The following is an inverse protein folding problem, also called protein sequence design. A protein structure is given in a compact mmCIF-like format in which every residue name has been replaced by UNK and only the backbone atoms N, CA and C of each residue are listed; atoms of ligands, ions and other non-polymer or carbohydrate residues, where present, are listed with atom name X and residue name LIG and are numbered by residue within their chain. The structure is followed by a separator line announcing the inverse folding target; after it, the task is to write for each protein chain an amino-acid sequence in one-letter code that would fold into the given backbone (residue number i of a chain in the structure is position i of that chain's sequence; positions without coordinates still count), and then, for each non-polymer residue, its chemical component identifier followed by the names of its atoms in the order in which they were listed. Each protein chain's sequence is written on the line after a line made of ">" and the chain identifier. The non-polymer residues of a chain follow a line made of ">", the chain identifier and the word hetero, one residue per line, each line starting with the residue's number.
data_IF_153107576557
#
_entry.id   IF_153107576557
#
_cell.length_a   1.000
_cell.length_b   1.000
_cell.length_c   1.000
_cell.angle_alpha   90.00
_cell.angle_beta   90.00
_cell.angle_gamma   90.00
#
_symmetry.space_group_name_H-M   'P 1'
#
loop_
_entity.id
_entity.type
_entity.pdbx_description
1 polymer ?
#
# COMPACT_ATOMS: atom_id res chain seq x y z
N UNK A 1 -14.65 74.60 19.30
CA UNK A 1 -15.74 74.03 18.62
C UNK A 1 -15.16 73.30 17.57
N UNK A 2 -15.71 72.35 17.38
CA UNK A 2 -15.86 71.61 16.11
C UNK A 2 -16.43 72.07 15.22
N UNK A 3 -15.64 71.71 13.93
CA UNK A 3 -16.38 69.99 13.40
C UNK A 3 -15.56 69.39 12.00
N UNK A 4 -15.75 68.49 12.34
CA UNK A 4 -15.40 67.14 10.87
C UNK A 4 -16.56 67.71 10.64
N UNK A 5 -17.36 66.62 9.42
CA UNK A 5 -17.34 65.64 8.34
C UNK A 5 -16.66 65.54 7.23
N UNK A 6 -16.75 64.65 6.36
CA UNK A 6 -17.58 62.89 6.05
C UNK A 6 -17.17 62.53 5.17
N UNK A 7 -17.19 61.07 6.14
CA UNK A 7 -17.15 59.82 4.95
C UNK A 7 -17.55 59.54 3.71
N UNK A 8 -17.11 58.82 2.89
CA UNK A 8 -17.59 58.39 2.02
C UNK A 8 -17.40 56.96 1.70
N UNK A 9 -18.32 55.99 2.19
CA UNK A 9 -17.93 54.81 2.11
C UNK A 9 -17.79 54.82 0.32
N UNK A 10 -17.22 53.66 0.02
CA UNK A 10 -17.67 52.94 -1.27
C UNK A 10 -17.45 51.55 -1.38
N UNK A 11 -19.10 50.86 -1.62
CA UNK A 11 -18.88 49.78 -1.63
C UNK A 11 -18.52 49.29 -3.32
N UNK A 12 -18.12 48.08 -3.14
CA UNK A 12 -17.68 47.25 -4.25
C UNK A 12 -18.56 47.08 -5.92
N UNK A 13 -17.62 46.41 -6.86
CA UNK A 13 -17.96 45.17 -7.21
C UNK A 13 -16.90 44.16 -7.78
N UNK A 14 -16.81 42.81 -6.91
CA UNK A 14 -17.25 41.96 -7.03
C UNK A 14 -17.66 40.89 -8.37
N UNK A 15 -17.19 41.81 -9.56
CA UNK A 15 -17.48 41.15 -10.82
C UNK A 15 -16.74 41.35 -12.12
N UNK A 16 -15.53 40.10 -11.11
CA UNK A 16 -14.67 39.56 -12.44
C UNK A 16 -13.84 38.11 -12.13
N UNK A 17 -14.78 37.34 -11.66
CA UNK A 17 -14.65 36.31 -11.44
C UNK A 17 -16.01 35.04 -11.99
N UNK A 18 -16.27 35.54 -13.22
CA UNK A 18 -17.06 34.53 -14.19
C UNK A 18 -17.04 34.32 -15.40
N UNK A 19 -15.48 34.66 -15.53
CA UNK A 19 -15.58 34.41 -17.65
C UNK A 19 -14.35 33.64 -17.79
N UNK A 20 -13.69 32.59 -16.93
CA UNK A 20 -13.17 31.65 -17.60
C UNK A 20 -13.93 30.18 -16.99
N UNK A 21 -14.79 29.92 -16.51
CA UNK A 21 -15.51 28.89 -16.55
C UNK A 21 -16.06 28.23 -17.77
N UNK A 22 -15.57 27.92 -18.86
CA UNK A 22 -16.35 27.38 -19.81
C UNK A 22 -14.71 26.19 -20.73
N UNK A 23 -14.49 25.47 -19.74
CA UNK A 23 -13.88 24.27 -20.20
C UNK A 23 -14.61 22.82 -19.74
N UNK A 24 -15.55 22.43 -20.35
CA UNK A 24 -16.52 21.51 -20.74
C UNK A 24 -15.84 20.40 -21.25
N UNK A 25 -14.96 19.52 -21.03
CA UNK A 25 -14.65 18.30 -21.10
C UNK A 25 -15.65 17.44 -20.33
N UNK A 26 -16.77 17.70 -21.37
CA UNK A 26 -17.64 15.74 -21.22
C UNK A 26 -16.73 14.99 -21.42
N UNK A 27 -16.52 14.36 -20.23
CA UNK A 27 -15.90 12.34 -20.47
C UNK A 27 -16.98 11.71 -20.31
N UNK A 28 -17.71 11.44 -20.78
CA UNK A 28 -19.06 10.53 -21.36
C UNK A 28 -18.75 10.10 -19.72
N UNK A 29 -20.02 9.61 -18.80
CA UNK A 29 -20.09 8.44 -17.99
C UNK A 29 -20.64 7.32 -18.26
N UNK A 30 -20.48 6.86 -19.50
CA UNK A 30 -20.97 5.93 -19.88
C UNK A 30 -19.77 4.71 -19.97
N UNK A 31 -18.82 4.72 -20.12
CA UNK A 31 -17.62 3.87 -20.12
C UNK A 31 -17.44 3.12 -19.01
N UNK A 32 -17.48 3.79 -17.45
CA UNK A 32 -17.38 3.32 -16.31
C UNK A 32 -18.05 2.40 -15.66
N UNK A 33 -19.61 3.12 -16.40
CA UNK A 33 -20.84 2.01 -15.85
C UNK A 33 -21.03 0.90 -16.32
N UNK A 34 -20.93 1.18 -17.94
CA UNK A 34 -21.39 -0.30 -19.31
C UNK A 34 -19.55 -1.05 -18.44
N UNK A 35 -18.77 -0.93 -17.98
CA UNK A 35 -17.63 -2.02 -17.55
C UNK A 35 -17.94 -2.36 -16.08
N UNK A 36 -18.69 -1.93 -15.22
CA UNK A 36 -19.17 -1.97 -13.68
C UNK A 36 -20.14 -2.85 -14.01
N UNK A 37 -21.53 -2.78 -14.98
CA UNK A 37 -22.75 -3.69 -15.38
C UNK A 37 -22.32 -4.82 -15.96
N UNK A 38 -21.06 -4.65 -17.02
CA UNK A 38 -20.83 -6.02 -17.51
C UNK A 38 -19.90 -7.10 -16.38
N UNK A 39 -19.34 -6.61 -15.68
CA UNK A 39 -18.52 -7.14 -14.97
C UNK A 39 -19.15 -7.53 -13.53
N UNK A 40 -20.52 -6.91 -13.40
CA UNK A 40 -21.48 -7.21 -12.52
C UNK A 40 -22.54 -8.55 -13.30
N UNK A 41 -23.16 -8.36 -14.31
CA UNK A 41 -23.79 -9.33 -15.03
C UNK A 41 -22.23 -10.88 -15.29
N UNK A 42 -21.39 -10.40 -15.72
CA UNK A 42 -20.55 -11.82 -15.57
C UNK A 42 -20.85 -12.14 -14.13
N UNK A 43 -20.56 -11.58 -13.24
CA UNK A 43 -20.42 -12.26 -11.62
C UNK A 43 -21.78 -13.04 -11.84
N UNK A 44 -22.73 -12.61 -11.79
CA UNK A 44 -24.03 -13.49 -11.69
C UNK A 44 -24.40 -14.85 -12.69
N UNK A 45 -23.52 -14.71 -13.47
CA UNK A 45 -23.46 -15.63 -14.53
C UNK A 45 -22.76 -16.91 -14.29
N UNK A 46 -21.39 -16.59 -13.22
CA UNK A 46 -20.68 -17.40 -12.22
C UNK A 46 -20.89 -17.94 -10.44
N UNK A 47 -21.92 -17.31 -10.28
CA UNK A 47 -22.35 -17.08 -8.84
C UNK A 47 -23.70 -18.28 -9.03
N UNK A 48 -24.04 -18.86 -9.92
CA UNK A 48 -25.36 -19.99 -10.16
C UNK A 48 -24.93 -21.03 -10.63
N UNK A 49 -23.82 -21.72 -10.84
CA UNK A 49 -23.13 -23.00 -11.07
C UNK A 49 -22.74 -23.86 -10.13
N UNK A 50 -24.36 -24.51 -9.32
CA UNK A 50 -23.92 -24.93 -8.52
C UNK A 50 -23.45 -26.38 -9.18
N UNK A 51 -22.71 -27.09 -8.85
CA UNK A 51 -21.95 -28.65 -9.01
C UNK A 51 -23.19 -29.73 -8.92
N UNK A 52 -24.23 -30.06 -9.52
CA UNK A 52 -25.11 -30.90 -9.38
C UNK A 52 -24.56 -31.95 -8.95
N UNK A 53 -25.07 -32.87 -7.75
CA UNK A 53 -24.51 -33.82 -6.53
C UNK A 53 -24.97 -35.06 -7.50
N UNK A 54 -24.32 -36.26 -7.87
CA UNK A 54 -24.98 -37.01 -8.42
C UNK A 54 -26.26 -37.77 -8.33
N UNK A 55 -27.08 -38.03 -9.11
CA UNK A 55 -28.24 -38.49 -8.91
C UNK A 55 -28.64 -39.88 -7.57
N UNK A 56 -29.76 -39.61 -6.73
CA UNK A 56 -29.82 -40.68 -6.09
C UNK A 56 -29.90 -41.74 -6.86
N UNK A 57 -29.53 -43.14 -5.99
CA UNK A 57 -29.54 -44.76 -6.20
C UNK A 57 -31.03 -44.59 -6.29
N UNK A 58 -31.44 -45.34 -7.10
CA UNK A 58 -32.83 -45.81 -7.57
C UNK A 58 -33.46 -47.00 -6.46
N UNK A 59 -34.54 -47.11 -6.43
CA UNK A 59 -35.01 -48.00 -5.06
C UNK A 59 -34.93 -49.24 -5.28
N UNK A 60 -35.33 -50.24 -4.23
CA UNK A 60 -34.66 -51.62 -4.74
C UNK A 60 -35.96 -52.12 -5.02
N UNK A 61 -35.79 -53.33 -6.35
CA UNK A 61 -37.20 -53.75 -6.63
C UNK A 61 -37.84 -54.79 -5.79
N UNK A 62 -39.03 -54.80 -5.37
CA UNK A 62 -39.90 -55.47 -4.69
C UNK A 62 -39.61 -57.32 -4.66
N UNK A 63 -39.20 -58.28 -3.65
CA UNK A 63 -39.45 -59.38 -4.00
C UNK A 63 -40.49 -60.16 -4.33
N UNK A 64 -40.59 -61.39 -5.51
CA UNK A 64 -41.54 -61.74 -6.29
C UNK A 64 -42.40 -62.86 -4.86
N UNK A 65 -43.56 -62.04 -4.83
CA UNK A 65 -44.63 -63.36 -4.38
C UNK A 65 -44.30 -64.99 -5.03
N UNK A 66 -44.87 -65.39 -3.72
CA UNK A 66 -45.41 -66.73 -3.95
C UNK A 66 -46.56 -67.46 -4.59
N UNK A 67 -46.10 -68.58 -5.29
CA UNK A 67 -47.34 -69.12 -6.07
C UNK A 67 -48.67 -69.20 -4.89
N UNK A 68 -50.10 -68.89 -5.05
CA UNK A 68 -50.69 -68.34 -4.14
C UNK A 68 -52.14 -69.33 -4.30
N UNK A 69 -53.42 -68.47 -3.23
CA UNK A 69 -54.53 -68.09 -3.47
C UNK A 69 -54.84 -66.61 -4.08
N UNK A 70 -55.83 -65.77 -4.91
CA UNK A 70 -55.25 -64.80 -5.66
C UNK A 70 -55.47 -63.61 -4.23
N UNK A 71 -54.24 -63.16 -4.33
CA UNK A 71 -53.90 -61.94 -3.43
C UNK A 71 -54.19 -60.38 -3.70
N UNK A 72 -54.19 -59.91 -2.82
CA UNK A 72 -54.67 -58.19 -3.08
C UNK A 72 -53.19 -57.35 -3.88
N UNK A 73 -53.65 -56.94 -4.82
CA UNK A 73 -52.44 -56.36 -5.43
C UNK A 73 -50.85 -55.42 -4.31
N UNK A 74 -49.65 -56.41 -4.66
CA UNK A 74 -48.74 -55.72 -3.93
C UNK A 74 -48.51 -54.28 -3.47
N UNK A 75 -48.59 -53.38 -2.27
CA UNK A 75 -47.86 -52.25 -2.34
C UNK A 75 -47.04 -51.77 -3.18
N UNK A 76 -47.09 -50.64 -3.43
CA UNK A 76 -46.07 -49.92 -4.25
C UNK A 76 -44.89 -49.70 -3.36
N UNK A 77 -43.63 -49.78 -4.21
CA UNK A 77 -42.08 -49.40 -3.52
C UNK A 77 -42.01 -48.44 -2.80
N UNK A 78 -41.62 -48.13 -1.77
CA UNK A 78 -41.14 -46.99 -1.24
C UNK A 78 -40.27 -46.19 -2.22
N UNK A 79 -40.40 -44.40 -2.32
CA UNK A 79 -39.41 -43.68 -2.79
C UNK A 79 -38.29 -43.72 -2.13
N UNK A 80 -36.94 -43.56 -2.99
CA UNK A 80 -35.34 -43.68 -2.20
C UNK A 80 -35.22 -42.21 -1.81
N UNK A 81 -34.59 -42.08 -0.89
CA UNK A 81 -33.92 -40.74 0.19
C UNK A 81 -33.64 -39.89 -1.04
N UNK A 82 -34.41 -38.72 -0.54
CA UNK A 82 -33.68 -37.45 -1.48
C UNK A 82 -32.20 -36.90 -0.86
N UNK A 83 -31.25 -37.01 -2.37
CA UNK A 83 -29.93 -36.79 -1.93
C UNK A 83 -30.02 -35.44 -1.12
N UNK A 84 -28.48 -35.52 -0.70
CA UNK A 84 -27.90 -34.38 0.08
C UNK A 84 -28.17 -33.09 -1.00
N UNK A 85 -28.47 -32.04 -0.10
CA UNK A 85 -28.35 -30.81 -1.20
C UNK A 85 -27.11 -30.33 -1.16
N UNK A 86 -26.03 -30.22 -2.20
CA UNK A 86 -24.61 -29.44 -2.94
C UNK A 86 -24.44 -28.83 -2.01
N UNK A 87 -23.16 -28.52 -1.33
CA UNK A 87 -23.00 -26.94 -1.05
C UNK A 87 -22.33 -26.46 -1.83
N UNK A 88 -22.74 -25.09 -1.95
CA UNK A 88 -21.74 -24.27 -2.97
C UNK A 88 -20.64 -23.44 -2.39
N UNK A 89 -19.81 -23.88 -3.11
CA UNK A 89 -18.38 -23.25 -2.98
C UNK A 89 -18.33 -21.95 -2.82
N UNK A 90 -18.39 -21.22 -2.04
CA UNK A 90 -18.34 -19.19 -1.98
C UNK A 90 -16.54 -19.02 -2.09
N UNK A 91 -15.95 -19.10 -3.30
CA UNK A 91 -14.87 -18.04 -3.36
C UNK A 91 -14.90 -16.60 -2.75
N UNK A 92 -14.48 -16.35 -1.64
CA UNK A 92 -14.17 -14.89 -1.08
C UNK A 92 -13.16 -14.43 -2.11
N UNK A 93 -13.75 -13.27 -2.53
CA UNK A 93 -12.74 -13.14 -3.58
C UNK A 93 -11.87 -11.61 -2.63
N UNK A 94 -11.33 -11.88 -1.79
CA UNK A 94 -10.86 -10.96 -0.45
C UNK A 94 -10.35 -9.55 -1.46
N UNK A 95 -11.20 -8.78 -0.74
CA UNK A 95 -10.95 -7.43 -1.25
C UNK A 95 -9.18 -6.94 -2.05
N UNK A 96 -9.84 -6.45 -3.45
CA UNK A 96 -8.04 -6.59 -3.93
C UNK A 96 -7.27 -5.28 -3.53
N UNK A 97 -6.17 -6.02 -3.40
CA UNK A 97 -5.15 -5.39 -2.42
C UNK A 97 -4.59 -4.01 -3.00
N UNK A 98 -5.55 -3.00 -2.15
CA UNK A 98 -4.97 -1.63 -2.65
C UNK A 98 -3.50 -1.05 -1.91
N UNK A 99 -2.69 -0.66 -2.31
CA UNK A 99 -0.80 -0.37 -1.70
C UNK A 99 -1.94 1.39 -1.05
N UNK A 100 -1.45 1.18 -0.23
CA UNK A 100 -1.91 2.99 0.86
C UNK A 100 -0.92 3.71 0.72
N UNK A 101 -0.23 5.04 -0.02
CA UNK A 101 0.37 5.63 0.08
C UNK A 101 0.33 7.18 0.96
N UNK A 102 1.66 7.62 1.46
CA UNK A 102 1.99 8.80 1.95
C UNK A 102 3.43 9.64 1.57
N UNK A 103 2.89 10.94 1.21
CA UNK A 103 4.01 11.91 1.24
C UNK A 103 4.27 12.91 2.48
N UNK A 104 5.41 12.63 2.88
CA UNK A 104 5.92 14.17 3.92
C UNK A 104 7.01 14.39 3.33
N UNK A 105 6.92 16.26 3.52
CA UNK A 105 7.41 17.28 2.85
C UNK A 105 8.11 18.13 3.47
N UNK A 106 9.67 18.73 3.53
CA UNK A 106 9.96 19.51 4.36
C UNK A 106 10.92 20.83 3.39
N UNK A 107 10.70 22.07 4.07
CA UNK A 107 11.02 23.02 3.22
C UNK A 107 12.39 23.01 3.09
N UNK A 108 12.45 22.68 4.42
CA UNK A 108 14.30 23.43 5.09
C UNK A 108 14.56 22.12 5.88
N UNK A 109 15.91 21.16 5.37
CA UNK A 109 16.47 20.02 6.09
C UNK A 109 17.69 20.40 6.55
N UNK A 110 18.15 21.59 6.21
CA UNK A 110 19.45 22.23 6.75
C UNK A 110 19.79 22.68 8.25
N UNK A 111 19.46 21.69 9.48
CA UNK A 111 19.57 22.10 10.91
C UNK A 111 20.87 22.02 11.09
N UNK A 112 21.92 21.49 10.52
CA UNK A 112 23.28 21.28 11.17
C UNK A 112 23.58 19.91 11.44
N UNK A 113 22.45 19.30 11.33
CA UNK A 113 22.65 17.77 11.91
C UNK A 113 23.41 16.71 11.32
N UNK A 114 24.54 16.92 12.10
CA UNK A 114 25.71 15.82 11.98
C UNK A 114 25.18 14.67 12.14
N UNK A 115 24.74 13.98 13.25
CA UNK A 115 24.26 12.83 13.72
C UNK A 115 22.76 12.82 14.27
N UNK A 116 22.15 11.87 14.12
CA UNK A 116 20.69 12.12 14.70
C UNK A 116 19.39 11.75 13.85
N UNK A 117 18.19 12.09 14.13
CA UNK A 117 17.28 11.98 13.24
C UNK A 117 16.77 13.14 12.41
N UNK A 118 16.71 12.80 11.40
CA UNK A 118 16.35 14.15 10.47
C UNK A 118 14.96 14.99 10.08
N UNK A 119 14.64 13.67 9.92
CA UNK A 119 12.94 13.87 9.97
C UNK A 119 12.33 12.60 10.08
N UNK A 120 10.75 12.67 10.48
CA UNK A 120 9.73 11.58 11.03
C UNK A 120 8.79 12.35 9.99
N UNK A 121 7.68 10.69 9.81
CA UNK A 121 6.20 10.92 9.16
C UNK A 121 5.69 9.97 9.69
N UNK A 122 4.56 9.89 10.50
CA UNK A 122 3.80 9.08 11.13
C UNK A 122 3.14 8.55 10.11
N UNK A 123 3.15 7.20 9.95
CA UNK A 123 2.10 6.69 8.22
C UNK A 123 0.93 5.42 9.39
N UNK A 124 -0.08 5.53 8.48
CA UNK A 124 -1.02 4.69 9.34
C UNK A 124 -1.07 2.72 8.49
N UNK A 125 -0.16 2.12 8.42
CA UNK A 125 -0.06 0.85 8.28
C UNK A 125 -1.47 0.04 8.05
N UNK A 126 -2.18 -0.38 7.01
CA UNK A 126 -3.44 -0.99 7.12
C UNK A 126 -3.40 -2.11 7.35
N UNK A 127 -2.41 -2.96 6.71
CA UNK A 127 -1.95 -4.64 6.77
C UNK A 127 -0.83 -4.88 7.70
N UNK A 128 -1.48 -6.17 8.53
CA UNK A 128 -0.05 -6.77 9.49
C UNK A 128 0.93 -7.66 8.46
N UNK A 129 0.15 -8.26 7.20
CA UNK A 129 0.44 -9.07 6.50
C UNK A 129 1.27 -8.41 4.96
N UNK A 130 2.00 -7.12 5.32
CA UNK A 130 2.39 -6.28 4.04
C UNK A 130 3.68 -6.00 4.92
N UNK A 131 4.39 -5.40 3.62
CA UNK A 131 5.89 -4.58 3.75
C UNK A 131 5.50 -3.46 3.62
N UNK A 132 6.52 -2.11 4.14
CA UNK A 132 6.31 -1.10 3.95
C UNK A 132 7.91 -0.42 3.24
N UNK A 133 7.23 -0.06 1.80
CA UNK A 133 8.18 0.76 1.14
C UNK A 133 8.15 1.79 1.47
N UNK A 134 9.56 3.10 1.87
CA UNK A 134 9.70 3.80 2.00
C UNK A 134 10.95 4.35 0.92
N UNK A 135 10.87 5.70 0.83
CA UNK A 135 11.69 6.38 0.09
C UNK A 135 11.98 7.71 0.34
N UNK A 136 13.33 7.82 0.84
CA UNK A 136 13.90 9.72 1.05
C UNK A 136 13.95 10.10 -0.52
N UNK A 137 13.56 11.24 -0.73
CA UNK A 137 14.30 12.19 -1.62
C UNK A 137 15.01 13.34 -1.09
N UNK A 138 16.36 13.75 -1.72
CA UNK A 138 16.82 14.86 -1.00
C UNK A 138 18.11 14.87 -1.35
N UNK A 139 18.67 16.01 -1.07
CA UNK A 139 20.28 16.38 -1.42
C UNK A 139 20.71 15.69 0.12
N UNK A 140 21.63 14.86 -0.26
CA UNK A 140 22.51 14.17 0.72
C UNK A 140 24.06 15.02 0.94
N UNK A 141 24.63 15.80 1.85
CA UNK A 141 25.48 16.55 1.82
C UNK A 141 26.92 15.79 2.80
N UNK A 142 28.18 15.95 2.29
CA UNK A 142 29.04 15.40 3.12
C UNK A 142 30.13 16.35 3.10
N UNK A 143 30.66 17.14 4.26
CA UNK A 143 31.89 17.68 4.35
C UNK A 143 32.69 17.41 5.29
N UNK A 144 33.78 17.16 5.11
CA UNK A 144 35.38 16.43 5.83
C UNK A 144 36.44 17.14 5.23
N UNK A 145 37.63 16.85 6.30
CA UNK A 145 38.90 17.69 5.90
C UNK A 145 39.26 16.27 5.31
N UNK A 146 39.49 15.10 6.17
CA UNK A 146 39.86 14.12 5.69
C UNK A 146 39.07 13.37 4.63
N UNK A 147 39.41 12.23 4.15
CA UNK A 147 38.32 10.79 4.28
C UNK A 147 37.39 10.59 5.19
N UNK A 148 36.21 10.30 4.97
CA UNK A 148 35.32 10.28 5.65
C UNK A 148 34.12 9.34 4.92
N UNK A 149 33.04 8.82 6.07
CA UNK A 149 32.00 7.93 5.56
C UNK A 149 30.74 8.28 6.63
N UNK A 150 29.31 8.50 5.87
CA UNK A 150 28.58 8.39 6.54
C UNK A 150 27.44 8.09 6.02
N UNK A 151 26.48 7.53 7.15
CA UNK A 151 25.24 6.42 6.80
C UNK A 151 23.96 7.27 7.22
N UNK A 152 22.90 7.27 6.57
CA UNK A 152 21.32 7.84 6.43
C UNK A 152 20.96 6.16 6.45
N UNK A 153 19.61 6.11 6.91
CA UNK A 153 19.01 4.91 7.36
C UNK A 153 17.60 5.15 8.21
N UNK A 154 16.86 3.99 7.65
CA UNK A 154 15.37 4.47 8.06
C UNK A 154 15.51 3.78 9.79
N UNK A 155 14.50 3.90 10.36
CA UNK A 155 13.47 3.87 11.48
C UNK A 155 12.30 3.68 11.38
N UNK A 156 11.85 2.44 12.07
CA UNK A 156 10.52 2.32 11.96
C UNK A 156 9.98 2.19 13.25
N UNK A 157 9.17 3.03 14.36
CA UNK A 157 8.91 3.29 15.90
C UNK A 157 10.36 3.22 16.73
N UNK A 158 11.22 3.86 16.42
CA UNK A 158 12.59 3.94 16.59
C UNK A 158 13.63 3.05 16.60
N UNK A 159 13.08 1.95 15.95
CA UNK A 159 13.87 0.74 15.43
C UNK A 159 14.52 0.70 14.19
N UNK A 160 15.45 0.53 13.91
CA UNK A 160 16.32 -0.07 11.99
C UNK A 160 14.99 -1.13 11.89
N UNK A 161 15.22 -1.22 10.20
CA UNK A 161 14.53 -2.53 10.17
C UNK A 161 15.07 -3.84 10.61
N UNK A 162 14.39 -4.40 10.51
CA UNK A 162 15.34 -6.07 10.68
C UNK A 162 14.85 -6.90 9.77
N UNK A 163 13.97 -6.76 8.95
CA UNK A 163 14.00 -8.06 7.70
C UNK A 163 13.56 -7.01 6.50
N UNK A 164 14.14 -7.46 5.05
CA UNK A 164 15.22 -8.28 5.06
C UNK A 164 16.89 -7.62 5.27
N UNK A 165 16.75 -6.54 5.82
CA UNK A 165 18.13 -5.86 6.13
C UNK A 165 17.70 -4.21 6.31
N UNK A 166 18.30 -3.62 7.21
CA UNK A 166 18.93 -2.29 7.60
C UNK A 166 18.72 -1.87 5.88
N UNK A 167 17.57 -0.50 6.23
CA UNK A 167 17.17 0.59 4.71
C UNK A 167 18.15 1.37 4.81
N UNK A 168 19.68 1.76 4.27
CA UNK A 168 20.63 2.50 4.66
C UNK A 168 21.14 3.13 3.38
N UNK A 169 21.81 4.14 3.10
CA UNK A 169 22.73 4.68 2.36
C UNK A 169 23.95 4.83 2.91
N UNK A 170 24.92 4.47 2.21
CA UNK A 170 26.49 4.95 2.91
C UNK A 170 26.84 5.87 1.95
N UNK A 171 27.38 6.91 2.30
CA UNK A 171 28.36 8.15 1.23
C UNK A 171 29.95 8.36 1.78
N UNK A 172 30.69 7.75 1.19
CA UNK A 172 32.13 7.72 1.19
C UNK A 172 32.54 8.97 0.43
N UNK A 173 33.22 9.89 1.04
CA UNK A 173 33.81 11.10 0.60
C UNK A 173 35.12 11.60 1.26
N UNK A 174 36.52 11.23 0.01
CA UNK A 174 37.49 11.54 0.05
C UNK A 174 38.59 12.63 -0.77
N UNK A 175 39.31 13.85 -0.51
CA UNK A 175 39.19 14.95 -1.22
C UNK A 175 40.39 14.61 -2.06
N UNK A 176 40.93 13.60 -1.62
CA UNK A 176 42.14 13.81 -2.57
C UNK A 176 43.65 14.57 -1.99
N UNK A 177 44.30 14.44 -2.95
CA UNK A 177 45.72 14.81 -1.95
C UNK A 177 45.33 16.21 -1.75
N UNK A 178 46.39 16.56 -1.06
CA UNK A 178 46.88 17.73 -0.23
C UNK A 178 46.81 18.67 -1.43
N UNK A 179 47.65 18.85 -2.50
CA UNK A 179 48.00 19.48 -3.15
C UNK A 179 46.92 20.26 -4.23
N UNK A 180 45.77 19.43 -4.40
CA UNK A 180 44.48 20.27 -4.72
C UNK A 180 43.41 20.34 -3.45
N UNK A 181 43.20 21.69 -3.46
CA UNK A 181 42.53 21.77 -2.55
C UNK A 181 40.70 22.08 -3.08
N UNK A 182 40.83 20.41 -3.26
CA UNK A 182 39.31 19.88 -4.02
C UNK A 182 38.36 20.24 -3.06
N UNK A 183 37.32 20.72 -2.59
CA UNK A 183 36.56 21.28 -1.57
C UNK A 183 35.39 20.41 -2.76
N UNK A 184 35.28 19.27 -2.35
CA UNK A 184 34.15 18.66 -3.21
C UNK A 184 32.96 18.70 -3.03
N UNK A 185 31.96 19.91 -3.59
CA UNK A 185 30.78 20.47 -3.14
C UNK A 185 29.94 19.95 -4.05
N UNK A 186 29.35 18.50 -3.59
CA UNK A 186 28.43 17.69 -4.51
C UNK A 186 26.90 18.29 -3.63
N UNK A 187 26.40 19.47 -4.19
CA UNK A 187 25.01 19.18 -4.39
C UNK A 187 24.09 17.87 -5.23
N UNK A 188 23.56 16.80 -5.19
CA UNK A 188 23.22 15.85 -6.14
C UNK A 188 22.05 15.38 -5.13
N UNK A 189 20.78 15.31 -5.56
CA UNK A 189 19.82 14.56 -5.29
C UNK A 189 20.25 13.19 -4.99
N UNK A 190 19.92 12.90 -3.85
CA UNK A 190 20.16 11.32 -3.69
C UNK A 190 18.95 10.73 -3.20
N UNK A 191 18.63 9.15 -3.22
CA UNK A 191 18.10 8.60 -2.50
C UNK A 191 18.11 7.61 -1.62
N UNK A 192 17.21 7.53 -0.67
CA UNK A 192 17.17 6.88 0.61
C UNK A 192 16.05 5.87 0.02
N UNK A 193 16.20 4.10 -0.87
CA UNK A 193 15.15 3.40 -0.68
C UNK A 193 15.08 2.35 0.13
N UNK A 194 13.80 1.75 0.69
CA UNK A 194 14.11 0.22 0.51
C UNK A 194 12.42 -0.53 1.11
N UNK A 195 12.74 -2.01 1.46
CA UNK A 195 11.33 -2.31 1.73
C UNK A 195 11.20 -2.72 3.07
N UNK A 196 10.62 -2.46 4.31
CA UNK A 196 10.79 -3.35 5.73
C UNK A 196 9.30 -4.05 6.03
N UNK A 197 9.30 -5.23 6.30
CA UNK A 197 8.40 -6.67 6.69
C UNK A 197 8.67 -6.62 8.46
N UNK A 198 7.61 -7.48 8.92
CA UNK A 198 7.70 -7.35 10.07
C UNK A 198 6.65 -6.71 11.25
N UNK A 199 6.72 -5.29 10.32
CA UNK A 199 5.99 -4.20 10.93
C UNK A 199 4.39 -4.37 11.33
N UNK A 200 3.92 -4.64 12.71
CA UNK A 200 2.26 -4.78 12.36
C UNK A 200 1.49 -3.04 12.09
N UNK A 201 0.42 -3.81 11.19
CA UNK A 201 -1.02 -2.97 11.32
C UNK A 201 -0.74 -2.16 12.24
N UNK A 202 -1.31 -0.73 12.44
CA UNK A 202 -1.46 0.49 13.01
C UNK A 202 -0.62 2.00 12.70
N UNK A 203 -0.23 2.72 13.57
CA UNK A 203 0.32 3.97 13.31
C UNK A 203 1.89 3.20 13.77
N UNK A 204 2.57 4.00 12.27
CA UNK A 204 3.94 3.61 12.41
C UNK A 204 5.09 4.58 12.26
N UNK A 205 5.66 5.31 13.11
CA UNK A 205 6.57 6.16 12.97
C UNK A 205 7.44 6.21 12.24
N UNK A 206 7.86 6.63 11.39
CA UNK A 206 8.94 6.08 10.02
C UNK A 206 9.60 7.56 9.88
N UNK A 207 11.06 7.37 10.21
CA UNK A 207 12.15 8.53 10.75
C UNK A 207 13.09 8.29 9.80
N UNK A 208 13.87 8.71 9.07
CA UNK A 208 15.20 8.91 8.31
C UNK A 208 16.04 9.45 9.43
N UNK A 209 16.97 8.91 9.55
CA UNK A 209 18.50 9.21 10.36
C UNK A 209 19.54 9.41 9.80
N UNK A 210 20.81 10.26 10.50
CA UNK A 210 22.10 10.34 9.71
C UNK A 210 23.24 10.01 11.13
N UNK A 211 24.14 8.96 10.82
CA UNK A 211 24.82 8.19 12.04
C UNK A 211 25.87 7.75 11.10
N UNK A 212 26.65 7.57 12.67
CA UNK A 212 28.16 7.00 11.96
C UNK A 212 28.01 5.72 11.70
N UNK A 213 29.12 4.92 10.96
CA UNK A 213 28.69 3.31 10.96
C UNK A 213 29.20 3.18 12.35
N UNK A 214 27.70 2.22 12.83
CA UNK A 214 28.64 1.61 13.79
C UNK A 214 29.09 0.54 13.23
N UNK A 215 30.35 -0.09 14.05
CA UNK A 215 31.06 -1.26 13.95
C UNK A 215 30.91 -2.28 13.52
N UNK A 216 30.67 -2.64 11.95
CA UNK A 216 30.93 -3.76 11.40
C UNK A 216 32.05 -4.25 10.84
N UNK A 217 32.47 -5.42 11.58
CA UNK A 217 33.71 -5.96 12.03
C UNK A 217 34.49 -6.12 10.28
N UNK A 218 35.91 -5.51 10.76
CA UNK A 218 36.90 -4.88 10.12
C UNK A 218 37.75 -5.75 9.06
N UNK A 219 36.89 -6.95 8.41
CA UNK A 219 37.56 -7.76 7.67
C UNK A 219 36.84 -8.62 6.13
N UNK A 220 35.88 -7.79 5.94
CA UNK A 220 34.99 -7.63 4.69
C UNK A 220 34.59 -6.61 4.06
N UNK A 221 35.29 -5.18 4.94
CA UNK A 221 33.96 -3.86 4.23
C UNK A 221 35.31 -2.74 3.58
N UNK A 222 36.49 -2.97 3.48
CA UNK A 222 37.59 -2.41 2.62
C UNK A 222 37.23 -1.58 1.65
N UNK A 223 35.56 -2.01 1.29
CA UNK A 223 35.03 -1.74 -0.20
C UNK A 223 33.88 -1.12 0.09
N UNK A 224 33.02 -0.73 1.28
CA UNK A 224 31.78 0.17 1.36
C UNK A 224 32.28 1.68 2.63
N UNK A 225 33.26 1.17 2.83
CA UNK A 225 33.77 2.69 3.39
C UNK A 225 35.41 2.63 2.35
#
# INVERSE_FOLDING_TARGET
>A
MRPQPRLRLRLLPLLLLQLLAQGSASETPKGKQKALLRQREVVDVYNGMCLQGPAGVPGRDGSPGANGIPGTPGIPGRDGFKGEKGECLRESFEESWTPNYKQCSWNSLNYGIDLGKIAECTFTKMRSNSALRVLFSGSLRLKCRNACCQRWYFTFNGAECSGPLPIEAIIYLDQGSPELNSTINIHRTSSVEGLCEGIGAGLVDVAIWVGDLLSISSKLFSHIC
#
